data_IF_969304461436
#
_entry.id   IF_969304461436
#
_cell.length_a   1.000
_cell.length_b   1.000
_cell.length_c   1.000
_cell.angle_alpha   90.00
_cell.angle_beta   90.00
_cell.angle_gamma   90.00
#
_symmetry.space_group_name_H-M   'P 1'
#
loop_
_entity.id
_entity.type
_entity.pdbx_description
1 polymer ?
#
# COMPACT_ATOMS: atom_id res chain seq x y z
N UNK A 1 11.31 -54.81 4.03
CA UNK A 1 11.09 -52.94 3.89
C UNK A 1 12.62 -52.46 3.92
N UNK A 2 13.03 -52.09 2.57
CA UNK A 2 14.45 -51.42 2.60
C UNK A 2 14.59 -50.40 3.49
N UNK A 3 15.80 -50.39 3.81
CA UNK A 3 16.74 -49.29 4.93
C UNK A 3 16.38 -47.93 4.15
N UNK A 4 16.10 -47.40 3.26
CA UNK A 4 15.91 -46.76 2.44
C UNK A 4 14.53 -45.87 2.90
N UNK A 5 13.41 -46.97 3.05
CA UNK A 5 11.85 -46.54 2.98
C UNK A 5 12.14 -45.83 5.03
N UNK A 6 13.13 -45.82 5.85
CA UNK A 6 12.93 -45.58 6.91
C UNK A 6 12.96 -44.42 6.96
N UNK A 7 13.38 -43.09 6.12
CA UNK A 7 14.25 -41.97 6.09
C UNK A 7 13.19 -41.35 5.40
N UNK A 8 11.91 -41.21 4.84
CA UNK A 8 11.16 -40.24 4.35
C UNK A 8 10.80 -39.64 4.90
N UNK A 9 10.99 -38.42 5.39
CA UNK A 9 9.79 -37.50 6.26
C UNK A 9 8.40 -37.71 6.00
N UNK A 10 7.61 -38.51 6.80
CA UNK A 10 5.96 -38.51 7.06
C UNK A 10 5.35 -37.83 7.58
N UNK A 11 4.82 -37.07 6.43
CA UNK A 11 3.71 -36.37 6.51
C UNK A 11 2.73 -36.11 6.86
N UNK A 12 1.94 -35.65 7.60
CA UNK A 12 0.64 -35.85 8.35
C UNK A 12 -0.27 -34.43 8.30
N UNK A 13 -1.28 -34.35 7.70
CA UNK A 13 -1.83 -32.66 7.33
C UNK A 13 -2.74 -32.41 8.62
N UNK A 14 -2.47 -31.22 9.03
CA UNK A 14 -2.50 -30.89 10.18
C UNK A 14 -1.80 -31.18 11.45
N UNK A 15 -1.44 -32.01 11.24
CA UNK A 15 -0.19 -32.43 12.27
C UNK A 15 1.09 -31.72 11.93
N UNK A 16 1.88 -30.75 13.09
CA UNK A 16 3.26 -30.59 12.98
C UNK A 16 3.91 -31.39 11.98
N UNK A 17 5.12 -30.90 11.68
CA UNK A 17 6.19 -31.70 10.74
C UNK A 17 7.22 -31.79 11.64
N UNK A 18 6.75 -32.94 12.60
CA UNK A 18 7.71 -33.67 13.45
C UNK A 18 8.93 -34.28 13.03
N UNK A 19 9.93 -33.64 13.23
CA UNK A 19 11.40 -34.20 12.98
C UNK A 19 11.97 -35.08 13.39
N UNK A 20 11.97 -36.08 13.29
CA UNK A 20 11.87 -37.61 13.52
C UNK A 20 11.52 -37.59 15.19
N UNK A 21 10.50 -38.43 14.65
CA UNK A 21 9.74 -38.75 15.86
C UNK A 21 9.47 -40.27 15.93
N UNK A 22 9.95 -41.36 17.07
CA UNK A 22 9.44 -42.71 16.93
C UNK A 22 8.03 -42.81 16.83
N UNK A 23 7.67 -43.89 16.46
CA UNK A 23 5.93 -44.51 16.39
C UNK A 23 5.08 -43.77 17.34
N UNK A 24 5.50 -44.15 18.28
CA UNK A 24 5.13 -44.03 19.79
C UNK A 24 4.54 -42.83 19.85
N UNK A 25 5.92 -41.65 19.42
CA UNK A 25 5.14 -40.10 19.71
C UNK A 25 4.39 -39.79 18.80
N UNK A 26 4.50 -40.02 17.34
CA UNK A 26 3.59 -39.73 16.25
C UNK A 26 2.00 -40.00 16.82
N UNK A 27 2.18 -41.31 17.28
CA UNK A 27 1.02 -41.72 17.72
C UNK A 27 0.12 -40.80 18.69
N UNK A 28 0.83 -40.06 19.27
CA UNK A 28 0.54 -39.15 20.49
C UNK A 28 0.14 -37.94 20.17
N UNK A 29 0.85 -37.85 19.10
CA UNK A 29 0.37 -36.49 18.48
C UNK A 29 -0.58 -36.55 17.56
N UNK A 30 -0.91 -38.06 17.07
CA UNK A 30 -2.09 -37.87 16.22
C UNK A 30 -3.29 -38.32 16.97
N UNK A 31 -3.35 -38.54 18.32
CA UNK A 31 -4.25 -38.67 19.63
C UNK A 31 -5.19 -37.22 19.86
N UNK A 32 -4.14 -36.34 19.49
CA UNK A 32 -4.71 -35.01 19.96
C UNK A 32 -4.80 -33.80 18.69
N UNK A 33 -5.47 -34.45 17.15
CA UNK A 33 -5.66 -34.09 16.25
C UNK A 33 -6.80 -34.72 15.32
N UNK A 34 -7.18 -34.47 14.19
CA UNK A 34 -8.93 -34.69 14.10
C UNK A 34 -8.23 -36.21 13.55
N UNK A 35 -7.43 -36.53 13.06
CA UNK A 35 -7.21 -37.66 12.98
C UNK A 35 -7.81 -39.26 14.25
N UNK A 36 -7.84 -38.64 15.78
CA UNK A 36 -8.13 -39.33 16.58
C UNK A 36 -9.94 -39.21 16.03
N UNK A 37 -10.35 -38.42 15.82
CA UNK A 37 -11.56 -37.63 15.91
C UNK A 37 -12.06 -38.83 14.85
N UNK A 38 -11.64 -39.01 13.73
CA UNK A 38 -12.37 -40.03 12.71
C UNK A 38 -12.19 -41.65 13.02
N UNK A 39 -11.54 -41.84 13.77
CA UNK A 39 -11.81 -43.27 15.04
C UNK A 39 -12.62 -43.40 15.84
N UNK A 40 -13.11 -42.32 16.57
CA UNK A 40 -13.75 -42.27 17.08
C UNK A 40 -15.35 -41.84 16.92
N UNK A 41 -15.31 -41.39 15.68
CA UNK A 41 -16.52 -40.93 14.85
C UNK A 41 -17.15 -42.58 14.37
N UNK A 42 -15.70 -43.07 13.93
CA UNK A 42 -16.37 -44.37 13.19
C UNK A 42 -17.12 -45.48 14.71
N UNK A 43 -16.36 -45.46 15.71
CA UNK A 43 -16.70 -46.55 16.66
C UNK A 43 -18.19 -46.15 17.26
N UNK A 44 -18.57 -44.83 16.65
CA UNK A 44 -20.24 -44.14 17.00
C UNK A 44 -21.06 -44.84 15.62
N UNK A 45 -20.65 -45.40 14.56
CA UNK A 45 -21.11 -45.76 13.84
C UNK A 45 -21.75 -47.15 13.90
N UNK A 46 -23.07 -47.34 13.32
CA UNK A 46 -24.14 -48.41 13.46
C UNK A 46 -23.68 -49.34 12.35
N UNK A 47 -23.49 -49.03 11.37
CA UNK A 47 -23.15 -49.33 10.05
C UNK A 47 -22.06 -49.44 9.70
N UNK A 48 -20.98 -49.18 10.22
CA UNK A 48 -19.72 -49.01 10.00
C UNK A 48 -19.20 -50.16 11.31
N UNK A 49 -19.29 -50.29 12.45
CA UNK A 49 -19.68 -51.91 13.22
C UNK A 49 -20.48 -52.80 12.52
N UNK A 50 -21.03 -52.73 12.26
CA UNK A 50 -22.11 -54.53 11.37
C UNK A 50 -21.31 -54.73 10.03
N UNK A 51 -20.56 -53.58 9.24
CA UNK A 51 -19.69 -54.04 8.21
C UNK A 51 -18.92 -54.98 8.52
N UNK A 52 -18.30 -54.29 10.01
CA UNK A 52 -16.82 -54.97 10.34
C UNK A 52 -17.01 -56.19 11.60
N UNK A 53 -18.28 -55.97 11.36
CA UNK A 53 -18.04 -57.85 12.21
C UNK A 53 -18.40 -58.98 11.05
N UNK A 54 -17.30 -60.05 11.22
CA UNK A 54 -17.79 -61.09 10.09
C UNK A 54 -16.88 -60.78 9.00
N UNK A 55 -17.57 -61.02 7.86
CA UNK A 55 -17.34 -61.09 6.31
C UNK A 55 -17.87 -59.95 5.78
N UNK A 56 -19.12 -59.52 6.82
CA UNK A 56 -20.32 -58.62 6.17
C UNK A 56 -19.96 -57.46 5.37
N UNK A 57 -18.67 -56.47 5.08
CA UNK A 57 -18.50 -56.15 4.35
C UNK A 57 -18.47 -56.34 3.12
N UNK A 58 -18.38 -57.84 2.57
CA UNK A 58 -18.93 -58.51 1.25
C UNK A 58 -20.11 -58.18 0.83
N UNK A 59 -20.90 -57.88 1.92
CA UNK A 59 -22.30 -58.15 1.47
C UNK A 59 -23.18 -56.88 1.34
N UNK A 60 -22.69 -55.54 1.74
CA UNK A 60 -22.62 -54.08 1.54
C UNK A 60 -22.71 -53.57 0.67
N UNK A 61 -23.91 -52.89 0.30
CA UNK A 61 -24.89 -52.18 -0.69
C UNK A 61 -23.37 -51.07 -1.38
N UNK A 62 -23.19 -50.49 -0.40
CA UNK A 62 -22.69 -49.44 0.10
C UNK A 62 -20.90 -49.69 -0.42
N UNK A 63 -20.52 -49.01 -1.71
CA UNK A 63 -19.03 -49.44 -1.70
C UNK A 63 -18.00 -48.46 -1.06
N UNK A 64 -18.79 -47.37 -0.64
CA UNK A 64 -17.57 -46.11 -0.05
C UNK A 64 -17.89 -47.05 1.20
N UNK A 65 -18.45 -47.62 2.05
CA UNK A 65 -18.39 -48.31 3.13
C UNK A 65 -17.89 -49.59 3.52
N UNK A 66 -18.04 -50.04 2.19
CA UNK A 66 -16.81 -51.40 1.77
C UNK A 66 -15.28 -50.99 1.63
N UNK A 67 -14.93 -50.08 1.40
CA UNK A 67 -13.67 -49.42 1.11
C UNK A 67 -13.40 -48.39 2.73
N UNK A 68 -14.17 -48.07 2.57
CA UNK A 68 -13.86 -47.33 4.23
C UNK A 68 -13.03 -48.64 5.48
N UNK A 69 -14.36 -49.57 5.41
CA UNK A 69 -14.00 -50.85 6.28
C UNK A 69 -12.85 -51.75 5.95
N UNK A 70 -12.39 -51.67 4.23
CA UNK A 70 -11.07 -52.36 4.06
C UNK A 70 -9.32 -51.13 4.32
N UNK A 71 -9.93 -50.11 4.31
CA UNK A 71 -8.70 -49.55 4.36
C UNK A 71 -8.36 -48.94 5.96
N UNK A 72 -9.81 -48.82 6.90
CA UNK A 72 -9.38 -48.02 8.18
C UNK A 72 -9.35 -49.79 9.10
N UNK A 73 -10.07 -50.68 8.70
CA UNK A 73 -10.17 -52.05 9.33
C UNK A 73 -11.17 -52.43 10.83
N UNK A 74 -10.81 -53.06 11.51
CA UNK A 74 -11.86 -52.78 12.77
C UNK A 74 -11.42 -52.12 13.32
N UNK A 75 -11.78 -51.11 13.86
CA UNK A 75 -11.28 -49.95 14.95
C UNK A 75 -12.56 -50.41 15.88
N UNK A 76 -13.13 -51.31 16.09
CA UNK A 76 -13.75 -51.83 17.71
C UNK A 76 -12.65 -52.92 18.59
N UNK A 77 -11.87 -53.38 18.12
CA UNK A 77 -10.79 -54.50 18.82
C UNK A 77 -9.81 -53.18 19.16
N UNK A 78 -9.54 -52.47 18.48
CA UNK A 78 -7.90 -51.99 18.80
C UNK A 78 -8.35 -50.45 19.70
N UNK A 79 -7.34 -50.12 20.33
CA UNK A 79 -7.03 -48.61 21.06
C UNK A 79 -6.64 -47.82 19.92
N UNK A 80 -6.87 -46.60 20.09
CA UNK A 80 -6.56 -45.31 19.12
C UNK A 80 -5.17 -45.87 18.74
N UNK A 81 -3.88 -46.05 19.63
CA UNK A 81 -2.52 -45.72 19.59
C UNK A 81 -2.31 -47.04 18.72
N UNK A 82 -2.54 -48.44 19.08
CA UNK A 82 -2.50 -49.33 18.53
C UNK A 82 -3.13 -49.74 16.96
N UNK A 83 -4.54 -48.87 16.69
CA UNK A 83 -4.51 -48.93 15.41
C UNK A 83 -4.13 -48.01 14.82
N UNK A 84 -3.58 -46.91 15.24
CA UNK A 84 -2.46 -45.82 14.81
C UNK A 84 -1.16 -46.02 14.05
N UNK A 85 -0.84 -46.59 15.17
CA UNK A 85 0.79 -48.06 14.56
C UNK A 85 0.03 -48.84 13.90
N UNK A 86 -0.39 -49.14 13.45
CA UNK A 86 -1.04 -50.82 12.96
C UNK A 86 -1.64 -50.06 11.27
N UNK A 87 -2.44 -49.27 11.02
CA UNK A 87 -3.13 -48.78 9.89
C UNK A 87 -3.12 -47.44 9.37
N UNK A 88 -3.57 -46.94 10.79
CA UNK A 88 -3.86 -45.06 10.87
C UNK A 88 -2.31 -44.34 9.89
N UNK A 89 -1.14 -44.79 10.47
CA UNK A 89 -0.13 -43.79 10.09
C UNK A 89 0.17 -44.07 8.70
N UNK A 90 -0.16 -45.31 8.34
CA UNK A 90 -0.18 -45.35 6.57
C UNK A 90 -0.78 -45.14 5.81
N UNK A 91 -2.31 -45.08 6.39
CA UNK A 91 -3.63 -44.65 6.07
C UNK A 91 -3.57 -42.83 5.08
N UNK A 92 -3.13 -42.24 5.99
CA UNK A 92 -3.18 -40.51 6.07
C UNK A 92 -1.38 -40.56 6.06
N UNK A 93 -0.52 -40.98 5.91
CA UNK A 93 0.66 -40.31 4.88
C UNK A 93 0.29 -39.64 3.63
N UNK A 94 0.98 -38.65 3.81
CA UNK A 94 0.84 -37.73 2.31
C UNK A 94 1.87 -37.85 1.51
N UNK A 95 1.29 -38.96 0.19
CA UNK A 95 2.22 -39.37 -0.88
C UNK A 95 2.69 -38.62 -2.11
N UNK A 96 2.52 -37.45 -1.94
CA UNK A 96 3.09 -36.42 -2.89
C UNK A 96 3.58 -35.48 -1.81
N UNK A 97 5.01 -35.05 -2.21
CA UNK A 97 5.90 -34.10 -1.64
C UNK A 97 5.05 -33.08 -2.11
N UNK A 98 4.20 -31.93 -1.13
CA UNK A 98 3.82 -30.85 -2.19
C UNK A 98 4.34 -29.84 -3.33
N UNK A 99 4.49 -30.33 -4.39
CA UNK A 99 4.90 -29.35 -5.67
C UNK A 99 5.29 -27.53 -4.78
N UNK A 100 6.05 -26.83 -5.71
CA UNK A 100 6.71 -25.91 -5.06
C UNK A 100 6.72 -25.00 -5.92
N UNK A 101 6.87 -23.92 -6.04
CA UNK A 101 7.04 -22.28 -7.36
C UNK A 101 8.57 -22.38 -7.18
N UNK A 102 9.58 -22.83 -8.75
CA UNK A 102 10.83 -23.03 -8.60
C UNK A 102 10.97 -21.44 -9.69
N UNK A 103 12.34 -21.20 -9.39
CA UNK A 103 13.25 -20.17 -10.02
C UNK A 103 13.74 -21.09 -10.91
N UNK A 104 12.95 -20.80 -12.52
CA UNK A 104 13.66 -21.44 -13.53
C UNK A 104 15.13 -20.62 -14.36
N UNK A 105 16.02 -21.98 -14.06
CA UNK A 105 17.48 -21.50 -14.72
C UNK A 105 17.80 -20.98 -15.78
N UNK A 106 18.61 -20.21 -16.32
CA UNK A 106 18.99 -19.56 -17.47
C UNK A 106 18.89 -21.35 -18.28
N UNK A 107 18.38 -22.01 -18.29
CA UNK A 107 19.26 -23.05 -19.55
C UNK A 107 18.61 -22.81 -21.05
N UNK A 108 19.49 -22.23 -21.68
CA UNK A 108 19.93 -22.47 -23.01
C UNK A 108 18.85 -21.32 -23.97
N UNK A 109 17.96 -21.10 -23.79
CA UNK A 109 17.44 -20.01 -24.60
C UNK A 109 17.91 -18.38 -24.40
N UNK A 110 18.56 -17.92 -25.21
CA UNK A 110 19.74 -16.82 -25.66
C UNK A 110 18.96 -16.00 -24.94
N UNK A 111 19.56 -15.18 -24.50
CA UNK A 111 19.81 -14.01 -23.37
C UNK A 111 19.53 -13.00 -24.09
N UNK A 112 17.59 -12.25 -24.38
CA UNK A 112 17.57 -11.67 -24.42
C UNK A 112 17.63 -10.02 -23.70
N UNK A 113 18.62 -8.63 -23.88
CA UNK A 113 19.53 -8.15 -23.05
C UNK A 113 18.29 -7.41 -22.17
N UNK A 114 17.03 -7.89 -22.16
CA UNK A 114 15.87 -7.58 -21.52
C UNK A 114 15.42 -8.29 -20.43
N UNK A 115 16.19 -9.01 -20.20
CA UNK A 115 16.26 -10.33 -18.75
C UNK A 115 16.88 -10.27 -17.35
N UNK A 116 17.88 -9.32 -17.71
CA UNK A 116 18.40 -9.08 -16.47
C UNK A 116 18.18 -8.57 -15.19
N UNK A 117 16.98 -7.41 -15.45
CA UNK A 117 16.20 -7.48 -14.37
C UNK A 117 14.95 -8.47 -14.54
N UNK A 118 14.77 -9.26 -14.90
CA UNK A 118 13.30 -9.78 -14.52
C UNK A 118 13.93 -11.33 -13.77
N UNK A 119 13.00 -11.93 -13.09
CA UNK A 119 12.60 -13.52 -12.51
C UNK A 119 11.52 -14.40 -13.03
N UNK A 120 12.47 -15.63 -13.63
CA UNK A 120 11.08 -16.49 -14.31
C UNK A 120 10.78 -17.86 -13.69
N UNK A 121 10.01 -18.03 -13.04
CA UNK A 121 9.20 -18.88 -12.38
C UNK A 121 8.24 -20.07 -12.97
N UNK A 122 8.38 -21.12 -12.27
CA UNK A 122 7.59 -22.23 -12.99
C UNK A 122 6.44 -22.45 -11.66
N UNK A 123 5.34 -22.38 -11.78
CA UNK A 123 4.40 -22.36 -10.78
C UNK A 123 3.08 -23.77 -11.25
N UNK A 124 3.39 -24.83 -10.28
CA UNK A 124 2.45 -25.34 -9.72
C UNK A 124 0.90 -25.25 -10.49
N UNK A 125 0.24 -25.60 -10.49
CA UNK A 125 -1.40 -25.24 -10.97
C UNK A 125 -2.53 -26.02 -9.71
N UNK A 126 -1.80 -26.58 -9.16
CA UNK A 126 -2.91 -27.49 -7.54
C UNK A 126 -2.29 -27.29 -6.69
N UNK A 127 -1.32 -25.42 -6.27
CA UNK A 127 -1.37 -24.98 -5.54
C UNK A 127 -2.52 -24.12 -5.03
N UNK A 128 -2.51 -23.30 -4.16
CA UNK A 128 -3.54 -22.68 -3.84
C UNK A 128 -3.28 -20.95 -3.99
N UNK A 129 -3.38 -19.90 -4.70
CA UNK A 129 -3.43 -18.70 -5.00
C UNK A 129 -2.66 -17.82 -3.27
N UNK A 130 -2.57 -18.45 -2.77
CA UNK A 130 -2.27 -18.04 -1.45
C UNK A 130 -0.71 -18.48 -1.20
N UNK A 131 -0.18 -19.55 -1.30
CA UNK A 131 1.18 -20.57 -1.60
C UNK A 131 1.85 -19.88 -2.50
N UNK A 132 0.99 -19.31 -3.90
CA UNK A 132 1.73 -19.30 -5.03
C UNK A 132 1.95 -18.01 -4.97
N UNK A 133 1.24 -17.00 -4.49
CA UNK A 133 1.90 -15.67 -3.69
C UNK A 133 2.81 -15.56 -2.88
N UNK A 134 2.43 -16.41 -1.52
CA UNK A 134 4.33 -16.46 -0.87
C UNK A 134 4.80 -16.77 -1.52
N UNK A 135 5.39 -17.57 -2.36
CA UNK A 135 6.52 -18.27 -2.62
C UNK A 135 7.27 -17.66 -4.08
N UNK A 136 6.63 -16.47 -4.88
CA UNK A 136 6.57 -15.94 -5.54
C UNK A 136 7.27 -14.65 -4.81
N UNK A 137 6.80 -14.09 -3.80
CA UNK A 137 7.56 -12.58 -3.07
C UNK A 137 8.56 -13.50 -2.63
N UNK A 138 8.96 -14.21 -1.98
CA UNK A 138 10.27 -14.91 -1.20
C UNK A 138 11.37 -14.94 -2.07
N UNK A 139 10.79 -15.64 -3.50
CA UNK A 139 11.63 -15.72 -4.50
C UNK A 139 12.13 -14.10 -5.04
N UNK A 140 11.29 -13.37 -5.02
CA UNK A 140 11.64 -11.92 -5.63
C UNK A 140 12.58 -11.24 -4.34
N UNK A 141 12.37 -11.87 -3.13
CA UNK A 141 13.02 -11.39 -1.98
C UNK A 141 14.60 -11.57 -2.23
N UNK A 142 14.63 -12.63 -2.97
CA UNK A 142 15.74 -13.38 -2.65
C UNK A 142 16.82 -12.70 -3.60
N UNK A 143 16.58 -11.97 -4.53
CA UNK A 143 17.31 -11.09 -5.76
C UNK A 143 18.35 -9.80 -5.25
N UNK A 144 19.21 -10.31 -5.59
CA UNK A 144 20.82 -9.13 -5.00
C UNK A 144 20.26 -7.59 -5.80
N UNK A 145 19.55 -8.00 -6.88
CA UNK A 145 19.51 -6.62 -8.05
C UNK A 145 18.47 -5.98 -7.84
N UNK A 146 17.86 -6.17 -7.17
CA UNK A 146 16.35 -5.96 -6.55
C UNK A 146 16.02 -4.02 -5.92
N UNK A 147 16.19 -3.68 -7.16
CA UNK A 147 16.80 -1.71 -7.02
C UNK A 147 14.72 -1.58 -7.16
N UNK A 148 13.86 -1.28 -5.46
CA UNK A 148 12.18 -1.00 -5.95
C UNK A 148 12.78 0.61 -6.16
N UNK A 149 12.58 1.33 -7.46
CA UNK A 149 12.51 2.97 -8.14
C UNK A 149 11.48 2.63 -8.42
N UNK A 150 10.05 3.11 -7.58
CA UNK A 150 8.86 3.50 -8.66
C UNK A 150 9.60 5.03 -9.51
N UNK A 151 10.35 4.51 -11.00
CA UNK A 151 10.24 5.52 -11.73
C UNK A 151 9.62 5.83 -12.68
N UNK A 152 8.53 6.94 -12.11
CA UNK A 152 7.88 7.40 -13.81
C UNK A 152 8.82 7.88 -14.67
N UNK A 153 8.15 7.41 -15.84
CA UNK A 153 8.86 7.80 -17.15
C UNK A 153 8.83 9.04 -17.25
N UNK A 154 7.95 9.66 -16.76
CA UNK A 154 7.57 11.02 -17.33
C UNK A 154 8.78 12.10 -17.32
N UNK A 155 8.97 13.32 -18.64
CA UNK A 155 10.20 14.38 -18.98
C UNK A 155 9.67 15.02 -17.65
N UNK A 156 9.31 15.46 -16.82
CA UNK A 156 8.98 16.32 -15.88
C UNK A 156 8.42 15.40 -14.37
N UNK A 157 8.90 14.61 -13.88
CA UNK A 157 8.77 13.90 -12.77
C UNK A 157 8.29 15.01 -11.17
N UNK A 158 7.16 14.22 -11.50
CA UNK A 158 6.58 14.92 -9.97
C UNK A 158 6.92 14.20 -8.36
N UNK A 159 7.63 15.29 -7.82
CA UNK A 159 7.58 14.75 -6.20
C UNK A 159 6.85 13.61 -5.94
N UNK A 160 7.15 12.90 -4.52
CA UNK A 160 6.30 11.82 -4.43
C UNK A 160 4.67 12.26 -3.55
N UNK A 161 3.95 12.30 -4.83
CA UNK A 161 2.28 12.16 -4.48
C UNK A 161 1.56 11.79 -2.99
N UNK A 162 2.69 10.65 -2.66
CA UNK A 162 1.93 10.30 -1.08
C UNK A 162 2.05 11.63 0.44
N UNK A 163 2.65 12.34 -0.60
CA UNK A 163 2.64 14.06 0.81
C UNK A 163 1.62 14.64 0.50
N UNK A 164 1.28 14.99 -1.51
CA UNK A 164 0.83 17.01 -1.82
C UNK A 164 -0.42 16.86 -1.50
N UNK A 165 -0.73 17.61 -0.61
CA UNK A 165 -1.59 17.75 -0.62
C UNK A 165 -2.48 18.85 -0.68
N UNK A 166 -3.54 18.86 -2.12
CA UNK A 166 -4.13 20.07 -3.04
C UNK A 166 -4.83 21.18 -2.62
N UNK A 167 -4.85 20.95 -1.26
CA UNK A 167 -5.69 21.91 -0.78
C UNK A 167 -4.58 22.97 0.14
N UNK A 168 -3.31 22.66 0.18
CA UNK A 168 -2.62 23.53 0.18
C UNK A 168 -2.19 24.43 -0.41
N UNK A 169 -1.51 23.93 -1.80
CA UNK A 169 -1.41 24.19 -2.99
C UNK A 169 -2.58 25.01 -3.85
N UNK A 170 -3.81 25.20 -3.69
CA UNK A 170 -5.20 25.70 -3.79
C UNK A 170 -4.71 27.35 -3.16
N UNK A 171 -4.77 26.84 -1.74
CA UNK A 171 -4.69 28.04 -0.49
C UNK A 171 -3.38 28.92 -0.97
N UNK A 172 -1.86 28.34 -1.27
CA UNK A 172 -1.29 29.36 -1.48
C UNK A 172 -0.80 29.73 -2.74
N UNK A 173 -1.69 29.49 -3.58
CA UNK A 173 -1.64 30.53 -4.71
C UNK A 173 -2.69 31.10 -4.55
N UNK A 174 -3.99 30.79 -3.82
CA UNK A 174 -5.14 32.04 -3.69
C UNK A 174 -4.81 33.14 -2.82
N UNK A 175 -3.62 32.77 -1.87
CA UNK A 175 -3.28 33.98 -0.60
C UNK A 175 -2.32 35.02 -1.30
N UNK A 176 -1.36 34.13 -2.32
CA UNK A 176 -0.68 35.01 -3.22
C UNK A 176 -1.07 35.51 -4.24
N UNK A 177 -2.24 35.18 -5.08
CA UNK A 177 -2.66 35.80 -5.92
C UNK A 177 -3.68 37.29 -5.20
N UNK A 178 -4.81 37.11 -4.20
CA UNK A 178 -4.91 37.94 -3.36
C UNK A 178 -3.57 39.04 -2.76
N UNK A 179 -2.47 38.78 -2.33
CA UNK A 179 -1.20 39.84 -2.31
C UNK A 179 -0.99 40.56 -3.22
N UNK A 180 -0.73 39.82 -4.74
CA UNK A 180 -0.45 40.66 -5.79
C UNK A 180 -1.44 41.41 -5.85
N UNK A 181 -2.49 41.29 -6.37
CA UNK A 181 -3.76 42.13 -6.47
C UNK A 181 -3.06 43.07 -5.41
N UNK A 182 -2.85 42.91 -4.31
CA UNK A 182 -2.44 44.56 -3.24
C UNK A 182 -1.91 45.31 -4.14
N UNK A 183 -0.61 44.17 -4.41
CA UNK A 183 0.78 45.00 -4.63
C UNK A 183 0.76 45.54 -6.29
N UNK A 184 0.36 45.04 -6.93
CA UNK A 184 -0.19 45.53 -8.49
C UNK A 184 -1.32 46.98 -8.22
N UNK A 185 -1.97 47.53 -6.94
CA UNK A 185 -3.08 47.86 -7.36
C UNK A 185 -2.03 49.44 -6.06
N UNK A 186 -0.92 48.85 -5.32
CA UNK A 186 -0.69 49.77 -4.38
C UNK A 186 0.77 50.23 -5.20
N UNK A 187 1.25 49.92 -6.69
CA UNK A 187 1.86 50.11 -7.44
C UNK A 187 1.28 51.10 -9.06
N UNK A 188 0.32 51.40 -8.47
CA UNK A 188 -1.19 52.18 -9.85
C UNK A 188 -0.66 51.48 -11.06
N UNK A 189 -0.45 49.94 -11.32
CA UNK A 189 -0.53 49.21 -12.31
C UNK A 189 -1.64 49.22 -13.24
N UNK A 190 -1.44 49.53 -14.51
CA UNK A 190 -2.43 49.39 -15.05
C UNK A 190 -3.59 48.17 -14.90
N UNK A 191 -4.37 48.26 -15.20
CA UNK A 191 -5.98 47.89 -14.60
C UNK A 191 -5.94 46.83 -13.28
N UNK A 192 -5.35 48.03 -12.47
CA UNK A 192 -5.21 47.57 -10.81
C UNK A 192 -6.24 49.10 -9.67
N UNK A 193 -6.08 49.79 -10.50
CA UNK A 193 -6.10 51.42 -10.17
C UNK A 193 -7.48 51.57 -9.10
N UNK A 194 -8.63 50.45 -9.75
CA UNK A 194 -9.86 50.57 -8.38
C UNK A 194 -10.03 49.57 -7.06
N UNK A 195 -8.74 48.76 -7.02
CA UNK A 195 -8.97 47.73 -6.08
C UNK A 195 -7.46 49.23 -4.62
N UNK A 196 -8.69 48.75 -3.77
CA UNK A 196 -8.19 49.25 -2.35
C UNK A 196 -6.63 48.53 -2.15
N UNK A 197 -5.39 48.87 -1.79
CA UNK A 197 -4.42 48.35 -1.42
C UNK A 197 -4.95 47.64 0.10
N UNK A 198 -5.43 48.69 0.70
CA UNK A 198 -5.59 48.35 2.38
C UNK A 198 -6.48 47.20 2.78
N UNK A 199 -7.98 47.18 1.38
CA UNK A 199 -8.87 46.07 1.63
C UNK A 199 -8.21 44.95 1.36
N UNK A 200 -6.88 44.36 1.00
CA UNK A 200 -5.80 43.44 0.59
C UNK A 200 -4.79 43.39 1.78
N UNK A 201 -4.70 43.90 2.98
CA UNK A 201 -3.86 43.96 4.07
C UNK A 201 -3.72 42.49 4.31
N UNK A 202 -2.58 41.87 4.86
CA UNK A 202 -2.48 40.70 5.44
C UNK A 202 -3.61 39.63 6.20
N UNK A 203 -3.92 40.51 7.14
CA UNK A 203 -5.05 39.78 7.97
C UNK A 203 -6.64 39.87 6.88
N UNK A 204 -6.99 40.55 6.15
CA UNK A 204 -7.99 40.44 5.19
C UNK A 204 -7.70 39.36 4.43
N UNK A 205 -6.50 39.05 3.66
CA UNK A 205 -6.27 38.18 2.68
C UNK A 205 -6.64 36.83 3.71
N UNK A 206 -5.79 36.90 4.78
CA UNK A 206 -6.21 35.69 5.57
C UNK A 206 -7.56 35.24 6.25
N UNK A 207 -8.84 36.59 6.24
CA UNK A 207 -9.86 36.15 6.72
C UNK A 207 -10.70 35.69 5.45
N UNK A 208 -10.34 36.29 4.03
CA UNK A 208 -11.10 35.63 3.31
C UNK A 208 -10.87 34.59 2.65
N UNK A 209 -9.64 33.65 2.74
CA UNK A 209 -9.32 32.76 2.42
C UNK A 209 -9.39 31.96 3.44
N UNK A 210 -10.31 32.39 4.65
CA UNK A 210 -10.51 31.08 5.75
C UNK A 210 -9.03 30.44 6.21
N UNK A 211 -8.03 30.86 5.95
CA UNK A 211 -6.89 30.41 5.89
C UNK A 211 -6.14 29.68 7.13
N UNK A 212 -6.77 30.07 8.33
CA UNK A 212 -6.13 29.81 9.78
C UNK A 212 -7.74 29.46 10.91
N UNK A 213 -8.78 29.11 10.88
CA UNK A 213 -9.66 29.32 11.53
C UNK A 213 -9.61 29.64 13.05
N UNK A 214 -8.65 28.71 13.85
CA UNK A 214 -8.55 29.42 14.97
C UNK A 214 -7.67 30.74 15.21
N UNK A 215 -7.15 31.60 14.45
CA UNK A 215 -6.93 33.04 14.42
C UNK A 215 -7.68 33.88 13.47
N UNK A 216 -9.45 33.14 14.00
CA UNK A 216 -10.29 34.14 13.53
C UNK A 216 -10.99 35.29 14.79
N UNK A 217 -10.99 36.17 15.27
CA UNK A 217 -11.21 36.65 16.32
C UNK A 217 -13.14 36.74 15.93
N UNK A 218 -13.28 36.45 17.34
CA UNK A 218 -14.97 36.08 17.83
C UNK A 218 -15.35 36.99 18.38
N UNK A 219 -16.52 37.43 18.55
CA UNK A 219 -17.20 38.78 19.22
C UNK A 219 -16.90 38.42 20.59
N UNK A 220 -17.12 36.97 20.89
CA UNK A 220 -16.67 37.03 22.62
C UNK A 220 -14.97 36.96 23.01
N UNK A 221 -14.02 37.37 22.14
CA UNK A 221 -12.90 36.99 22.34
C UNK A 221 -12.58 38.74 23.27
N UNK A 222 -12.03 38.74 24.34
CA UNK A 222 -11.39 39.88 24.57
C UNK A 222 -10.30 40.27 23.88
N UNK A 223 -10.12 41.83 24.01
CA UNK A 223 -9.41 42.65 23.20
C UNK A 223 -7.75 42.18 22.79
N UNK A 224 -6.84 41.32 23.87
CA UNK A 224 -5.86 40.91 23.90
C UNK A 224 -5.91 40.22 23.06
N UNK A 225 -6.87 38.88 23.15
CA UNK A 225 -6.76 37.92 22.64
C UNK A 225 -7.30 37.77 20.86
N UNK A 226 -8.06 39.12 20.76
CA UNK A 226 -8.13 39.26 19.27
C UNK A 226 -7.54 40.08 18.67
N UNK A 227 -6.27 40.49 19.27
CA UNK A 227 -5.15 41.31 18.87
C UNK A 227 -4.16 39.87 18.82
N UNK A 228 -3.98 39.03 19.46
CA UNK A 228 -3.35 37.50 19.49
C UNK A 228 -3.79 37.08 17.81
N UNK A 229 -4.55 36.42 18.05
CA UNK A 229 -5.39 36.02 16.58
C UNK A 229 -4.99 36.69 15.63
N UNK A 230 -5.69 38.00 15.51
CA UNK A 230 -5.11 38.65 14.28
C UNK A 230 -3.75 38.50 13.79
N UNK A 231 -2.61 38.61 15.03
CA UNK A 231 -1.12 38.40 14.70
C UNK A 231 -0.64 37.20 13.80
N UNK A 232 -1.72 36.01 14.70
CA UNK A 232 -1.05 34.72 14.68
C UNK A 232 -1.85 34.55 12.67
N UNK A 233 -2.74 35.24 12.39
CA UNK A 233 -3.34 35.26 10.74
C UNK A 233 -2.12 35.54 10.11
N UNK A 234 -1.85 36.79 10.28
CA UNK A 234 -0.77 37.72 9.52
C UNK A 234 1.08 36.79 9.57
N UNK A 235 1.08 36.43 10.48
CA UNK A 235 1.99 34.89 10.61
C UNK A 235 1.70 34.10 9.36
N UNK A 236 0.80 33.20 9.27
CA UNK A 236 0.29 32.53 8.77
C UNK A 236 0.11 32.77 7.63
N UNK A 237 -0.23 34.10 6.78
CA UNK A 237 -0.64 34.42 5.42
C UNK A 237 1.03 34.86 4.94
N UNK A 238 1.97 34.90 5.87
CA UNK A 238 3.42 35.06 5.58
C UNK A 238 4.10 34.14 5.57
N UNK A 239 3.86 33.57 6.01
CA UNK A 239 3.87 31.69 5.84
C UNK A 239 3.95 30.80 4.66
N UNK A 240 2.66 31.14 4.49
CA UNK A 240 1.86 30.34 3.21
C UNK A 240 2.60 31.36 1.68
N UNK A 241 2.67 32.63 2.33
CA UNK A 241 3.14 33.51 0.82
C UNK A 241 4.68 32.65 0.72
N UNK A 242 5.48 32.68 1.58
CA UNK A 242 7.00 31.74 1.04
C UNK A 242 6.67 30.64 0.63
N UNK A 243 5.92 29.94 0.79
CA UNK A 243 5.46 28.70 0.78
C UNK A 243 5.30 28.56 -1.34
N UNK A 244 4.41 29.51 -0.97
CA UNK A 244 3.42 29.78 -3.05
C UNK A 244 4.86 30.38 -4.15
N UNK A 245 6.12 31.36 -2.97
CA UNK A 245 7.28 31.70 -3.89
C UNK A 245 7.97 30.78 -3.98
N UNK A 246 8.24 30.19 -3.01
CA UNK A 246 8.85 28.61 -3.47
C UNK A 246 8.40 27.60 -4.39
N UNK A 247 6.93 27.44 -4.10
CA UNK A 247 6.45 27.10 -5.71
C UNK A 247 6.76 27.25 -6.99
N UNK A 248 6.69 28.56 -7.16
CA UNK A 248 6.54 29.36 -8.31
C UNK A 248 8.05 29.21 -8.84
N UNK A 249 9.17 29.66 -7.76
CA UNK A 249 10.63 29.90 -8.19
C UNK A 249 11.27 27.96 -8.28
N UNK A 250 10.38 26.83 -7.82
CA UNK A 250 10.39 25.64 -8.19
C UNK A 250 10.18 25.23 -9.42
N UNK A 251 8.67 25.61 -9.81
CA UNK A 251 8.18 25.53 -11.07
C UNK A 251 8.94 26.02 -12.21
N UNK A 252 9.76 27.30 -12.16
CA UNK A 252 10.73 27.93 -13.19
C UNK A 252 11.47 26.75 -13.69
N UNK A 253 12.25 26.16 -12.35
CA UNK A 253 12.96 25.00 -12.71
C UNK A 253 12.72 23.30 -12.80
N UNK A 254 11.17 23.61 -13.13
CA UNK A 254 10.27 22.25 -13.50
C UNK A 254 10.69 21.08 -12.13
N UNK A 255 10.74 21.33 -11.32
CA UNK A 255 10.62 21.01 -10.22
C UNK A 255 9.10 21.65 -9.58
N UNK A 256 8.25 20.06 -8.85
CA UNK A 256 6.91 20.51 -8.42
C UNK A 256 6.55 18.90 -7.74
N UNK A 257 5.89 18.83 -6.31
CA UNK A 257 6.35 20.27 -5.89
C UNK A 257 7.03 20.58 -5.08
N UNK A 258 7.64 21.69 -4.98
CA UNK A 258 8.77 21.88 -3.69
C UNK A 258 8.39 23.44 -2.89
N UNK A 259 8.45 22.92 -1.51
CA UNK A 259 8.31 24.39 -1.08
C UNK A 259 9.84 24.75 -0.30
N UNK A 260 11.02 24.08 -0.84
CA UNK A 260 12.31 24.78 -0.59
C UNK A 260 12.38 25.92 -1.71
N UNK A 261 12.57 26.80 -0.78
CA UNK A 261 13.10 27.84 -1.68
C UNK A 261 14.75 27.23 -2.75
N UNK A 262 14.42 27.61 -3.99
CA UNK A 262 16.02 27.19 -4.66
C UNK A 262 16.53 28.22 -4.64
N UNK A 263 17.75 27.80 -5.16
CA UNK A 263 19.44 28.83 -4.85
C UNK A 263 18.83 29.69 -6.75
N UNK A 264 19.02 30.73 -6.44
CA UNK A 264 18.80 31.85 -7.35
C UNK A 264 19.61 31.75 -8.40
N UNK A 265 19.12 31.34 -9.16
CA UNK A 265 19.71 31.57 -10.97
C UNK A 265 19.39 33.10 -11.34
N UNK A 266 20.27 33.95 -11.93
CA UNK A 266 19.51 34.85 -12.28
C UNK A 266 18.98 34.62 -14.18
N UNK A 267 17.40 34.59 -14.10
CA UNK A 267 16.65 34.28 -15.14
C UNK A 267 17.07 35.21 -16.58
N UNK A 268 17.55 36.25 -16.05
CA UNK A 268 17.46 37.47 -17.29
C UNK A 268 18.94 38.29 -16.85
N UNK A 269 18.84 38.71 -18.16
CA UNK A 269 19.80 39.93 -18.13
C UNK A 269 18.90 41.59 -17.43
N UNK A 270 20.23 42.66 -16.90
CA UNK A 270 19.25 43.93 -16.39
C UNK A 270 18.16 44.75 -17.67
N UNK A 271 18.94 44.07 -18.84
CA UNK A 271 18.11 45.08 -20.10
C UNK A 271 16.63 44.17 -20.06
N UNK A 272 16.91 43.01 -20.22
CA UNK A 272 14.81 42.03 -20.11
C UNK A 272 14.75 42.03 -18.67
N UNK A 273 15.44 42.30 -17.28
CA UNK A 273 14.34 42.71 -16.37
C UNK A 273 14.04 43.98 -16.26
N UNK A 274 14.08 45.14 -17.17
CA UNK A 274 13.76 45.88 -17.22
C UNK A 274 12.60 46.03 -18.19
N UNK A 275 12.51 45.36 -19.68
CA UNK A 275 11.49 45.02 -20.45
C UNK A 275 9.97 44.24 -19.99
N UNK A 276 10.26 42.99 -18.57
CA UNK A 276 9.49 42.11 -18.12
C UNK A 276 9.00 43.47 -17.34
N UNK A 277 9.68 43.91 -16.16
CA UNK A 277 8.83 45.55 -15.33
C UNK A 277 7.67 46.05 -16.06
N UNK A 278 8.24 46.40 -17.15
CA UNK A 278 7.32 47.92 -18.06
C UNK A 278 6.35 47.34 -18.79
N UNK A 279 6.49 45.80 -18.76
CA UNK A 279 5.31 44.74 -19.57
C UNK A 279 4.36 44.69 -18.10
N UNK A 280 5.01 44.44 -16.81
CA UNK A 280 4.03 44.03 -15.64
C UNK A 280 3.15 45.72 -15.58
N UNK A 281 4.22 46.33 -15.79
CA UNK A 281 3.25 47.89 -15.29
C UNK A 281 2.30 48.69 -16.65
N UNK A 282 2.71 48.13 -17.66
CA UNK A 282 2.10 48.12 -18.74
C UNK A 282 0.27 47.75 -18.75
N UNK A 283 0.51 46.18 -17.52
CA UNK A 283 -0.80 44.95 -16.98
C UNK A 283 -0.29 43.95 -18.01
N UNK A 284 -0.07 43.86 -19.29
CA UNK A 284 0.08 43.17 -20.36
C UNK A 284 0.18 41.36 -19.27
N UNK A 285 1.14 41.46 -17.84
CA UNK A 285 0.92 40.31 -17.05
C UNK A 285 0.10 40.05 -16.26
N UNK A 286 -0.84 39.90 -16.62
CA UNK A 286 -2.21 39.20 -16.00
C UNK A 286 -2.90 37.55 -15.95
N UNK A 287 -2.21 36.94 -14.89
CA UNK A 287 -2.77 35.60 -14.90
C UNK A 287 -4.32 35.26 -14.98
N UNK A 288 -4.73 34.57 -15.54
CA UNK A 288 -6.24 34.23 -15.52
C UNK A 288 -6.72 34.14 -14.19
N UNK A 289 -6.46 33.22 -13.04
CA UNK A 289 -6.99 33.30 -11.94
C UNK A 289 -6.68 34.50 -11.31
N UNK A 290 -5.53 35.42 -11.20
CA UNK A 290 -5.47 37.07 -10.96
C UNK A 290 -6.65 38.02 -11.38
N UNK A 291 -7.21 37.50 -12.55
CA UNK A 291 -7.59 38.51 -13.08
C UNK A 291 -9.63 38.13 -12.73
N UNK A 292 -9.98 36.48 -12.32
CA UNK A 292 -10.70 36.10 -11.70
C UNK A 292 -11.33 36.72 -10.45
N UNK A 293 -10.21 36.66 -9.31
CA UNK A 293 -10.11 36.85 -7.95
C UNK A 293 -10.40 38.09 -7.94
N UNK A 294 -9.69 39.40 -8.89
CA UNK A 294 -9.58 40.52 -9.01
C UNK A 294 -11.53 41.09 -9.28
N UNK A 295 -12.06 40.49 -10.44
CA UNK A 295 -13.38 41.15 -10.89
C UNK A 295 -14.55 40.47 -9.33
N UNK A 296 -14.18 39.42 -9.08
CA UNK A 296 -15.05 38.91 -7.39
C UNK A 296 -14.84 39.83 -6.66
N UNK A 297 -13.55 40.85 -6.46
CA UNK A 297 -13.34 41.52 -5.60
C UNK A 297 -14.18 42.69 -5.36
N UNK A 298 -14.26 43.45 -7.04
CA UNK A 298 -15.16 44.85 -7.73
C UNK A 298 -16.64 44.58 -7.57
N UNK A 299 -17.03 42.93 -7.81
CA UNK A 299 -18.41 43.17 -7.41
C UNK A 299 -19.36 42.76 -6.19
N UNK A 300 -18.25 42.86 -4.99
CA UNK A 300 -18.09 42.53 -3.50
C UNK A 300 -18.33 44.05 -2.59
N UNK A 301 -17.93 45.19 -3.42
CA UNK A 301 -17.64 46.43 -2.61
C UNK A 301 -18.83 47.24 -3.43
#
# INVERSE_FOLDING_TARGET
MSELEKHRRRIYKGMPGLHRIDREQEADAALNSAYYWWFEYLKLSKNYWWVCRGNNFKYTKSRILARTAEDFGDVFSLSFRDWWMKTGCELFVEQLELPKVKQVGRDGTQPSIVQADKVTVEIPLNLTEQTIKKQVIEIVRQQSKRHISRTTSAKRKLAKLKRVRLGVLEKARDVWCLNQIGLLAADNVKGFEGVSPAALSLYEIGKRTRLVESCMPKPTDGLELSRKKRNGMKVAVKRMLNRADALIANVDQGVFPSFNMPELEYCWTDAQQKLINQAVVNGEWVPEHLFKLKQALSSSS
#
